data_IF_787985048776
#
_entry.id   IF_787985048776
#
_cell.length_a   1.000
_cell.length_b   1.000
_cell.length_c   1.000
_cell.angle_alpha   90.00
_cell.angle_beta   90.00
_cell.angle_gamma   90.00
#
_symmetry.space_group_name_H-M   'P 1'
#
loop_
_entity.id
_entity.type
_entity.pdbx_description
1 polymer ?
#
# COMPACT_ATOMS: atom_id res chain seq x y z
N UNK A 1 -29.90 15.36 9.22
CA UNK A 1 -30.38 14.83 8.74
C UNK A 1 -29.97 13.53 7.43
N UNK A 2 -31.37 13.20 6.52
CA UNK A 2 -30.79 12.51 5.57
C UNK A 2 -31.28 13.24 3.84
N UNK A 3 -30.11 13.14 3.46
CA UNK A 3 -29.92 13.67 1.88
C UNK A 3 -29.27 12.57 1.12
N UNK A 4 -30.12 12.51 -0.22
CA UNK A 4 -29.94 12.35 -1.63
C UNK A 4 -28.79 12.65 -1.93
N UNK A 5 -28.03 12.37 -3.16
CA UNK A 5 -26.97 12.63 -3.68
C UNK A 5 -26.61 11.44 -5.14
N UNK A 6 -26.59 12.08 -6.01
CA UNK A 6 -26.65 11.34 -7.46
C UNK A 6 -24.94 11.73 -7.92
N UNK A 7 -24.08 10.78 -8.36
CA UNK A 7 -23.25 10.63 -9.15
C UNK A 7 -23.13 9.30 -10.25
N UNK A 8 -22.19 9.94 -10.96
CA UNK A 8 -21.72 8.42 -11.84
C UNK A 8 -20.57 7.49 -11.32
N UNK A 9 -20.02 7.86 -10.51
CA UNK A 9 -18.91 6.67 -9.61
C UNK A 9 -18.77 7.24 -8.44
N UNK A 10 -18.97 6.10 -7.27
CA UNK A 10 -18.29 6.97 -5.94
C UNK A 10 -16.90 6.13 -5.91
N UNK A 11 -16.25 6.55 -5.14
CA UNK A 11 -14.71 6.52 -4.87
C UNK A 11 -14.89 6.34 -3.21
N UNK A 12 -14.25 5.13 -2.39
CA UNK A 12 -14.32 5.09 -1.07
C UNK A 12 -13.32 4.68 -0.89
N UNK A 13 -12.10 6.09 -0.18
CA UNK A 13 -10.60 5.73 0.23
C UNK A 13 -10.07 6.38 -0.67
N UNK A 14 -9.13 7.78 0.35
CA UNK A 14 -8.72 8.73 -0.40
C UNK A 14 -6.53 8.15 -0.41
N UNK A 15 -6.26 6.65 -0.41
CA UNK A 15 -5.46 6.37 -0.85
C UNK A 15 -4.84 6.34 -2.31
N UNK A 16 -3.79 5.51 -2.60
CA UNK A 16 -3.15 6.17 -4.28
C UNK A 16 -4.08 5.50 -5.24
N UNK A 17 -4.71 4.05 -4.45
CA UNK A 17 -5.18 3.86 -5.63
C UNK A 17 -6.52 4.02 -6.17
N UNK A 18 -7.60 5.04 -4.91
CA UNK A 18 -8.58 6.14 -4.96
C UNK A 18 -8.53 6.75 -5.90
N UNK A 19 -7.42 7.67 -5.02
CA UNK A 19 -6.67 8.83 -5.96
C UNK A 19 -6.44 8.70 -7.80
N UNK A 20 -5.83 7.65 -7.85
CA UNK A 20 -5.64 7.35 -9.22
C UNK A 20 -6.53 7.05 -10.15
N UNK A 21 -7.15 5.74 -9.44
CA UNK A 21 -8.84 5.71 -9.99
C UNK A 21 -9.66 6.91 -11.08
N UNK A 22 -9.95 8.23 -9.57
CA UNK A 22 -10.27 9.32 -9.68
C UNK A 22 -9.58 9.87 -11.03
N UNK A 23 -8.26 9.98 -11.10
CA UNK A 23 -7.62 10.64 -12.30
C UNK A 23 -8.10 9.97 -13.91
N UNK A 24 -8.04 8.67 -13.69
CA UNK A 24 -8.42 7.70 -14.70
C UNK A 24 -9.85 7.56 -15.11
N UNK A 25 -10.07 7.77 -14.57
CA UNK A 25 -11.93 7.88 -14.71
C UNK A 25 -12.03 9.16 -16.00
N UNK A 26 -12.97 9.02 -16.58
CA UNK A 26 -13.61 9.80 -18.00
C UNK A 26 -14.05 10.83 -16.74
N UNK A 27 -13.31 12.21 -17.88
CA UNK A 27 -13.60 13.57 -17.41
C UNK A 27 -14.91 13.74 -17.40
N UNK A 28 -16.00 13.19 -18.17
CA UNK A 28 -17.16 13.40 -18.57
C UNK A 28 -18.46 12.49 -17.60
N UNK A 29 -17.53 12.12 -16.56
CA UNK A 29 -18.45 11.69 -15.02
C UNK A 29 -18.27 12.67 -14.17
N UNK A 30 -19.30 12.64 -13.02
CA UNK A 30 -19.51 13.19 -12.14
C UNK A 30 -19.19 12.18 -11.31
N UNK A 31 -17.99 12.38 -10.37
CA UNK A 31 -16.92 11.52 -9.04
C UNK A 31 -17.37 11.91 -7.81
N UNK A 32 -17.73 11.35 -6.70
CA UNK A 32 -17.35 11.75 -5.45
C UNK A 32 -16.54 10.81 -4.82
N UNK A 33 -15.50 11.25 -4.23
CA UNK A 33 -14.72 10.94 -3.12
C UNK A 33 -15.19 11.06 -1.70
N UNK A 34 -14.67 9.68 -0.74
CA UNK A 34 -15.13 9.99 0.17
C UNK A 34 -13.86 9.64 1.26
N UNK A 35 -13.89 9.52 2.30
CA UNK A 35 -12.88 9.15 3.04
C UNK A 35 -13.07 9.41 4.51
N UNK A 36 -12.89 8.33 5.81
CA UNK A 36 -13.47 8.51 7.02
C UNK A 36 -12.57 9.31 7.74
N UNK A 37 -11.32 9.54 7.29
CA UNK A 37 -10.02 11.07 7.97
C UNK A 37 -9.98 11.91 7.31
N UNK A 38 -9.09 12.64 7.33
CA UNK A 38 -8.78 13.68 6.91
C UNK A 38 -7.59 13.21 5.45
N UNK A 39 -7.82 13.69 4.34
CA UNK A 39 -7.14 13.09 3.36
C UNK A 39 -5.54 13.00 3.57
N UNK A 40 -4.47 13.19 3.60
CA UNK A 40 -3.39 12.89 4.57
C UNK A 40 -3.62 11.34 5.00
N UNK A 41 -4.48 11.13 6.12
CA UNK A 41 -4.20 9.93 7.08
C UNK A 41 -4.81 8.50 6.18
N UNK A 42 -3.97 8.79 5.74
CA UNK A 42 -4.20 7.37 5.17
C UNK A 42 -2.29 6.71 4.77
N UNK A 43 -2.47 4.98 4.59
CA UNK A 43 -1.32 4.19 4.74
C UNK A 43 -0.35 4.48 3.30
N UNK A 44 -0.82 5.02 2.07
CA UNK A 44 0.20 4.66 1.26
C UNK A 44 0.75 6.38 1.51
N UNK A 45 0.62 7.24 2.64
CA UNK A 45 1.59 8.26 2.97
C UNK A 45 2.86 7.57 3.74
N UNK A 46 2.48 6.88 4.34
CA UNK A 46 3.72 6.52 5.29
C UNK A 46 4.32 5.16 4.51
N UNK A 47 4.47 4.64 3.17
CA UNK A 47 5.14 3.95 2.44
C UNK A 47 6.37 4.65 2.33
N UNK A 48 7.39 4.06 2.65
CA UNK A 48 9.29 4.69 2.93
C UNK A 48 9.81 4.21 1.47
N UNK A 49 9.45 2.97 1.43
CA UNK A 49 10.57 2.30 0.49
C UNK A 49 10.36 2.42 -1.01
N UNK A 50 9.64 2.58 -1.84
CA UNK A 50 9.52 2.82 -3.41
C UNK A 50 8.12 1.95 -4.15
N UNK A 51 8.44 2.13 -5.32
CA UNK A 51 7.88 1.41 -5.76
C UNK A 51 8.52 0.57 -7.11
N UNK A 52 8.31 -0.79 -7.71
CA UNK A 52 8.71 -1.89 -8.15
C UNK A 52 8.63 -0.71 -9.60
N UNK A 53 9.24 -1.00 -10.80
CA UNK A 53 9.18 -1.05 -12.31
C UNK A 53 10.54 -2.39 -13.01
N UNK A 54 9.53 -2.30 -14.15
CA UNK A 54 10.31 -3.33 -14.87
C UNK A 54 11.41 -2.27 -15.98
N UNK A 55 12.36 -2.50 -15.38
CA UNK A 55 13.78 -1.52 -16.24
C UNK A 55 13.66 -1.38 -17.89
N UNK A 56 13.59 -2.95 -18.34
CA UNK A 56 13.52 -3.18 -19.33
C UNK A 56 12.94 -4.60 -19.52
N UNK A 57 13.09 -5.35 -20.88
CA UNK A 57 12.45 -6.37 -21.55
C UNK A 57 13.35 -7.40 -20.74
N UNK A 58 14.85 -7.74 -20.68
CA UNK A 58 15.47 -8.18 -19.72
C UNK A 58 15.36 -8.27 -18.52
N UNK A 59 14.36 -7.60 -17.90
CA UNK A 59 13.97 -7.46 -16.45
C UNK A 59 13.06 -8.36 -15.95
N UNK A 60 11.99 -8.80 -17.06
CA UNK A 60 10.55 -9.01 -17.13
C UNK A 60 10.59 -10.50 -16.30
N UNK A 61 11.45 -11.73 -16.96
CA UNK A 61 11.25 -13.00 -15.86
C UNK A 61 12.10 -12.81 -14.83
N UNK A 62 12.99 -12.08 -14.34
CA UNK A 62 13.14 -11.62 -12.90
C UNK A 62 12.25 -11.06 -11.90
N UNK A 63 11.89 -10.17 -12.34
CA UNK A 63 10.91 -9.38 -11.72
C UNK A 63 9.62 -10.63 -11.29
N UNK A 64 8.76 -11.50 -12.77
CA UNK A 64 7.84 -12.32 -12.31
C UNK A 64 8.08 -13.25 -11.55
N UNK A 65 9.31 -13.44 -11.05
CA UNK A 65 10.17 -14.99 -10.37
C UNK A 65 10.36 -14.66 -9.20
N UNK A 66 10.68 -13.26 -9.25
CA UNK A 66 10.85 -12.89 -7.50
C UNK A 66 9.85 -12.42 -7.10
N UNK A 67 8.65 -12.04 -7.43
CA UNK A 67 7.21 -11.67 -7.08
C UNK A 67 6.93 -12.84 -6.76
N UNK A 68 6.63 -13.67 -7.44
CA UNK A 68 6.02 -15.44 -7.67
C UNK A 68 7.00 -16.24 -6.17
N UNK A 69 8.05 -16.31 -6.32
CA UNK A 69 8.70 -16.47 -4.69
C UNK A 69 8.53 -15.89 -3.72
N UNK A 70 8.57 -14.64 -3.95
CA UNK A 70 8.07 -13.71 -2.45
C UNK A 70 6.59 -14.62 -1.69
N UNK A 71 5.75 -14.23 -2.92
CA UNK A 71 4.08 -14.98 -2.54
C UNK A 71 4.27 -16.59 -2.41
N UNK A 72 4.86 -17.00 -2.08
CA UNK A 72 5.14 -18.89 -2.30
C UNK A 72 4.39 -19.48 -3.50
N UNK A 73 4.69 -18.65 -4.51
CA UNK A 73 4.05 -19.74 -5.83
C UNK A 73 2.76 -19.09 -5.48
N UNK A 74 1.96 -19.02 -4.65
CA UNK A 74 0.82 -18.93 -4.62
C UNK A 74 -0.05 -17.02 -5.16
N UNK A 75 0.62 -17.02 -6.00
CA UNK A 75 -0.15 -15.71 -6.97
C UNK A 75 -0.54 -16.18 -7.93
N UNK A 76 -1.76 -15.21 -8.34
CA UNK A 76 -2.49 -15.18 -9.56
C UNK A 76 -1.43 -15.02 -10.36
N UNK A 77 -0.79 -16.07 -11.43
CA UNK A 77 0.17 -15.43 -12.65
C UNK A 77 -0.19 -14.33 -13.51
N UNK A 78 -1.30 -14.49 -14.21
CA UNK A 78 -2.12 -13.89 -14.94
C UNK A 78 -2.23 -12.07 -14.10
N UNK A 79 -2.69 -12.01 -12.94
CA UNK A 79 -2.52 -10.25 -11.95
C UNK A 79 -0.79 -10.05 -12.07
N UNK A 80 -0.08 -10.92 -11.89
CA UNK A 80 1.61 -10.46 -11.80
C UNK A 80 2.07 -10.31 -12.73
N UNK A 81 1.44 -10.82 -14.17
CA UNK A 81 2.19 -10.31 -15.76
C UNK A 81 1.49 -9.37 -16.11
N UNK A 82 0.17 -8.76 -15.52
CA UNK A 82 -0.85 -7.48 -15.70
C UNK A 82 0.10 -6.22 -15.00
N UNK A 83 -0.09 -6.74 -13.84
CA UNK A 83 0.82 -5.41 -12.80
C UNK A 83 2.46 -5.11 -13.47
N UNK A 84 3.52 -5.77 -13.77
CA UNK A 84 4.52 -6.00 -14.06
C UNK A 84 4.60 -5.35 -15.69
N UNK A 85 3.91 -5.66 -16.78
CA UNK A 85 3.64 -4.93 -17.95
C UNK A 85 3.41 -3.65 -18.18
N UNK A 86 2.48 -3.11 -17.08
CA UNK A 86 2.01 -1.84 -17.17
C UNK A 86 2.67 -0.79 -16.27
N UNK A 87 4.16 -1.79 -15.54
CA UNK A 87 4.78 -0.46 -14.63
C UNK A 87 5.15 0.50 -15.13
N UNK A 88 6.02 0.18 -16.06
CA UNK A 88 6.50 1.63 -17.08
C UNK A 88 5.44 2.42 -17.05
N UNK A 89 4.68 2.15 -17.68
CA UNK A 89 3.19 3.24 -17.94
C UNK A 89 3.02 3.77 -16.88
N UNK A 90 2.79 3.54 -15.76
CA UNK A 90 2.35 4.06 -14.47
C UNK A 90 3.17 4.61 -13.77
N UNK A 91 5.05 4.48 -14.17
CA UNK A 91 5.91 5.12 -13.93
C UNK A 91 5.94 6.47 -14.17
N UNK A 92 6.20 6.49 -15.58
CA UNK A 92 5.46 7.74 -16.85
C UNK A 92 4.46 8.32 -16.77
N UNK A 93 3.34 7.82 -15.84
CA UNK A 93 2.51 9.19 -15.46
C UNK A 93 2.47 9.50 -14.63
N UNK A 94 2.83 8.78 -13.60
CA UNK A 94 3.32 9.55 -12.12
C UNK A 94 4.43 10.79 -12.36
N UNK A 95 5.48 10.72 -13.23
CA UNK A 95 6.23 11.36 -13.67
C UNK A 95 5.65 12.96 -14.54
N UNK A 96 4.98 12.11 -15.50
CA UNK A 96 3.78 13.43 -16.11
C UNK A 96 3.23 13.92 -15.09
N UNK A 97 1.91 13.50 -13.63
CA UNK A 97 1.64 14.07 -13.23
C UNK A 97 2.54 14.41 -11.97
N UNK A 98 4.05 14.66 -12.15
CA UNK A 98 4.86 15.57 -11.12
C UNK A 98 5.64 15.09 -10.25
N UNK A 99 5.33 13.72 -10.04
CA UNK A 99 6.11 13.09 -8.64
C UNK A 99 7.54 12.96 -8.90
N UNK A 100 8.09 13.66 -7.64
CA UNK A 100 9.82 13.42 -8.25
C UNK A 100 10.12 12.31 -7.49
N UNK A 101 10.64 11.25 -8.21
CA UNK A 101 12.00 9.91 -7.90
C UNK A 101 13.33 10.72 -7.82
N UNK A 102 14.32 10.06 -6.92
CA UNK A 102 15.20 10.55 -6.86
C UNK A 102 16.32 10.36 -8.22
N UNK A 103 17.28 10.69 -8.56
CA UNK A 103 17.71 10.79 -10.07
C UNK A 103 19.47 10.49 -9.83
N UNK A 104 19.96 9.96 -10.81
CA UNK A 104 21.66 9.86 -11.13
C UNK A 104 21.78 11.18 -11.40
N UNK A 105 23.41 11.37 -11.69
CA UNK A 105 23.87 12.85 -11.74
C UNK A 105 23.99 13.08 -13.30
N UNK A 106 22.73 11.81 -13.95
CA UNK A 106 22.81 11.93 -15.87
C UNK A 106 21.44 12.44 -16.04
N UNK A 107 20.87 12.83 -14.90
CA UNK A 107 19.22 13.00 -14.58
C UNK A 107 18.57 11.77 -15.28
N UNK A 108 19.19 10.79 -14.72
CA UNK A 108 18.22 9.28 -15.11
C UNK A 108 17.49 9.29 -14.10
N UNK A 109 16.35 8.11 -13.82
CA UNK A 109 15.52 7.71 -12.27
C UNK A 109 17.20 6.32 -11.92
N UNK A 110 16.99 6.69 -10.44
CA UNK A 110 17.72 5.89 -9.36
C UNK A 110 17.09 4.86 -9.26
N UNK A 111 17.50 4.05 -8.92
CA UNK A 111 16.97 2.46 -8.60
C UNK A 111 17.51 2.04 -7.61
N UNK A 112 16.73 1.75 -6.52
CA UNK A 112 17.33 0.82 -5.40
C UNK A 112 16.66 -0.92 -5.26
N UNK A 113 17.04 -1.22 -3.98
CA UNK A 113 16.64 -2.99 -4.21
C UNK A 113 16.38 -2.75 -2.97
N UNK A 114 15.46 -3.73 -2.39
CA UNK A 114 15.21 -4.11 -1.23
C UNK A 114 15.17 -5.67 -1.18
N UNK A 115 15.14 -6.61 0.01
CA UNK A 115 15.16 -7.46 0.34
C UNK A 115 14.24 -8.56 -0.73
N UNK A 116 14.15 -9.94 -1.09
CA UNK A 116 14.18 -10.94 -2.05
C UNK A 116 13.69 -10.12 -3.60
N UNK A 117 14.74 -8.89 -4.11
CA UNK A 117 14.68 -8.81 -4.93
C UNK A 117 16.02 -9.19 -5.98
N UNK A 118 16.58 -9.90 -7.04
CA UNK A 118 17.42 -10.04 -7.88
C UNK A 118 18.02 -8.63 -8.30
N UNK A 119 17.27 -7.90 -8.29
CA UNK A 119 17.90 -6.42 -9.04
C UNK A 119 17.26 -5.54 -9.07
N UNK A 120 17.97 -4.58 -8.56
CA UNK A 120 17.84 -3.02 -8.41
C UNK A 120 16.42 -2.36 -9.21
N UNK A 121 15.12 -2.37 -9.20
CA UNK A 121 14.12 -1.84 -9.77
C UNK A 121 13.17 -1.21 -9.20
N UNK A 122 13.22 -0.28 -8.10
CA UNK A 122 12.52 -0.25 -7.18
C UNK A 122 12.73 1.89 -7.30
N UNK A 123 12.01 2.19 -8.20
CA UNK A 123 11.71 4.33 -8.21
C UNK A 123 11.09 4.43 -6.67
N UNK A 124 12.20 5.54 -6.21
CA UNK A 124 11.96 5.96 -4.85
C UNK A 124 12.27 7.71 -4.85
N UNK A 125 11.82 8.26 -3.57
CA UNK A 125 11.81 9.57 -3.32
C UNK A 125 12.29 9.65 -2.01
N UNK A 126 13.82 9.36 -1.72
CA UNK A 126 14.47 9.02 -0.12
C UNK A 126 13.80 8.07 0.65
N UNK A 127 13.38 8.06 1.60
CA UNK A 127 12.29 7.42 2.77
C UNK A 127 10.98 7.70 2.86
N UNK A 128 10.61 8.78 1.96
CA UNK A 128 9.34 8.86 1.47
C UNK A 128 8.27 8.79 0.58
N UNK A 129 8.53 7.97 -0.04
CA UNK A 129 8.40 7.17 -1.57
C UNK A 129 6.51 7.59 -2.04
N UNK A 130 5.75 7.26 -0.74
CA UNK A 130 4.68 6.92 -0.51
C UNK A 130 3.65 8.52 -0.75
N UNK A 131 4.58 9.43 0.23
CA UNK A 131 4.12 10.81 0.82
C UNK A 131 4.05 11.45 -0.61
N UNK A 132 5.46 11.34 -1.16
CA UNK A 132 5.70 12.05 -2.69
C UNK A 132 4.19 11.74 -3.55
N UNK A 133 4.29 10.36 -3.83
CA UNK A 133 3.72 9.71 -4.44
C UNK A 133 1.88 10.33 -4.08
N UNK A 134 1.31 10.10 -3.16
CA UNK A 134 0.14 10.47 -2.34
C UNK A 134 -0.59 11.80 -3.07
N UNK A 135 0.62 12.85 -2.18
CA UNK A 135 -0.01 14.64 -2.45
C UNK A 135 0.51 14.97 -3.42
N UNK A 136 1.17 14.21 -4.61
CA UNK A 136 1.01 14.73 -6.18
C UNK A 136 -0.80 14.40 -6.67
N UNK A 137 -0.80 13.27 -6.08
CA UNK A 137 -2.25 12.51 -6.72
C UNK A 137 -3.13 13.55 -6.41
N UNK A 138 -2.98 13.76 -5.14
CA UNK A 138 -4.37 14.27 -4.64
C UNK A 138 -4.22 15.82 -4.92
N UNK A 139 -3.13 16.37 -5.24
CA UNK A 139 -3.47 18.05 -5.70
C UNK A 139 -3.58 17.86 -7.36
N UNK A 140 -3.30 16.90 -8.22
CA UNK A 140 -3.97 16.90 -9.46
C UNK A 140 -5.32 16.25 -9.41
N UNK A 141 -5.80 15.37 -8.18
CA UNK A 141 -7.43 14.85 -8.05
C UNK A 141 -8.45 16.13 -7.85
N UNK A 142 -7.81 17.04 -6.57
CA UNK A 142 -8.01 18.24 -6.48
C UNK A 142 -8.53 19.32 -7.40
N UNK A 143 -7.35 19.34 -8.52
CA UNK A 143 -7.41 20.26 -9.15
C UNK A 143 -8.80 19.76 -10.88
N UNK A 144 -9.42 18.66 -10.49
CA UNK A 144 -10.51 18.24 -11.24
C UNK A 144 -11.78 18.89 -10.94
N UNK A 145 -12.65 19.52 -11.81
CA UNK A 145 -13.61 20.01 -11.83
C UNK A 145 -14.63 19.09 -11.69
N UNK A 146 -14.89 17.90 -12.26
CA UNK A 146 -15.58 16.50 -11.91
C UNK A 146 -15.71 15.86 -11.25
N UNK A 147 -15.01 16.30 -9.79
CA UNK A 147 -14.46 15.55 -8.41
C UNK A 147 -14.95 16.28 -7.31
N UNK A 148 -16.04 15.80 -6.51
CA UNK A 148 -16.26 15.91 -5.43
C UNK A 148 -15.96 15.33 -4.55
N UNK A 149 -14.81 15.98 -2.81
CA UNK A 149 -13.80 14.94 -2.31
C UNK A 149 -14.65 15.47 -0.93
N UNK A 150 -14.87 14.83 0.06
CA UNK A 150 -15.91 14.64 1.05
C UNK A 150 -14.90 13.57 2.42
N UNK A 151 -13.82 14.31 2.70
CA UNK A 151 -13.42 13.86 4.40
C UNK A 151 -14.37 13.87 5.38
N UNK A 152 -13.81 12.98 6.11
CA UNK A 152 -14.50 12.49 7.38
C UNK A 152 -16.11 12.12 7.23
N UNK A 153 -15.85 11.35 6.61
CA UNK A 153 -17.23 11.08 5.72
C UNK A 153 -17.05 9.60 5.63
N UNK A 154 -18.09 8.68 6.59
CA UNK A 154 -17.73 7.41 6.71
C UNK A 154 -18.93 6.27 5.81
N UNK A 155 -18.21 5.57 5.01
CA UNK A 155 -19.49 4.43 4.43
C UNK A 155 -20.36 3.61 5.63
N UNK A 156 -20.83 3.83 5.86
CA UNK A 156 -21.68 2.39 6.58
C UNK A 156 -22.36 1.43 6.07
N UNK A 157 -22.90 1.43 4.58
CA UNK A 157 -23.84 0.55 3.80
C UNK A 157 -23.27 0.38 2.30
N UNK A 158 -23.41 -0.50 1.65
CA UNK A 158 -23.68 -0.63 0.43
C UNK A 158 -25.55 -0.31 -0.43
N UNK A 159 -26.17 0.58 -1.02
CA UNK A 159 -27.10 0.25 -1.55
C UNK A 159 -27.42 -0.91 -2.69
N UNK A 160 -28.07 -1.94 -2.33
CA UNK A 160 -27.95 -3.13 -3.01
C UNK A 160 -29.87 -3.35 -3.89
N UNK A 161 -29.50 -4.22 -4.65
CA UNK A 161 -30.53 -4.47 -5.35
C UNK A 161 -30.55 -5.83 -5.97
N UNK A 162 -30.80 -7.05 -5.47
CA UNK A 162 -30.36 -8.49 -5.92
C UNK A 162 -28.77 -8.39 -6.05
N UNK A 163 -28.29 -8.60 -7.17
CA UNK A 163 -26.70 -8.73 -6.86
C UNK A 163 -25.84 -7.06 -7.66
N UNK A 164 -26.45 -6.26 -7.32
CA UNK A 164 -25.89 -5.33 -7.81
C UNK A 164 -25.87 -3.59 -7.18
N UNK A 165 -24.41 -3.08 -7.17
CA UNK A 165 -24.57 -2.28 -6.31
C UNK A 165 -25.26 -0.99 -6.81
N UNK A 166 -25.67 0.01 -6.23
CA UNK A 166 -26.39 1.42 -6.70
C UNK A 166 -26.11 2.21 -6.17
N UNK A 167 -24.66 2.51 -4.71
CA UNK A 167 -24.06 3.40 -4.37
C UNK A 167 -23.94 2.95 -2.96
N UNK A 168 -24.26 4.15 -2.23
CA UNK A 168 -23.79 3.88 -0.92
C UNK A 168 -24.87 4.53 0.21
N UNK A 169 -24.42 3.66 1.37
CA UNK A 169 -25.35 5.13 2.39
C UNK A 169 -24.15 5.50 3.13
N UNK A 170 -23.60 6.50 3.26
CA UNK A 170 -22.39 7.80 4.11
C UNK A 170 -22.91 8.14 5.33
N UNK A 171 -22.35 8.68 6.44
CA UNK A 171 -22.31 9.35 7.19
C UNK A 171 -21.29 10.59 7.64
N UNK A 172 -21.82 11.35 6.76
CA UNK A 172 -20.74 12.78 7.16
C UNK A 172 -20.26 13.13 8.42
N UNK A 173 -19.58 14.03 8.83
CA UNK A 173 -18.74 14.60 10.04
C UNK A 173 -19.80 15.26 10.95
N UNK A 174 -20.93 16.33 10.36
CA UNK A 174 -22.40 16.90 10.53
C UNK A 174 -22.85 15.71 11.56
N UNK A 175 -23.26 14.43 11.19
CA UNK A 175 -23.86 13.48 11.57
C UNK A 175 -24.90 13.21 10.35
N UNK A 176 -25.04 14.14 9.41
CA UNK A 176 -25.69 13.84 8.45
C UNK A 176 -26.00 12.57 7.29
N UNK A 177 -27.21 11.91 7.27
CA UNK A 177 -26.77 10.58 6.58
C UNK A 177 -26.81 10.46 5.11
N UNK A 178 -25.97 10.20 4.31
CA UNK A 178 -26.00 10.63 2.69
C UNK A 178 -26.41 9.27 2.17
N UNK A 179 -27.58 9.09 1.70
CA UNK A 179 -27.67 8.09 0.46
C UNK A 179 -27.06 8.40 -0.89
N UNK A 180 -25.88 8.00 -1.37
CA UNK A 180 -25.37 8.62 -2.51
C UNK A 180 -25.60 7.52 -3.49
N UNK A 181 -26.75 7.78 -4.33
CA UNK A 181 -26.69 6.66 -6.18
C UNK A 181 -25.81 7.09 -6.16
N UNK A 182 -25.21 5.97 -6.92
CA UNK A 182 -23.64 5.66 -8.05
C UNK A 182 -24.07 4.94 -8.83
N UNK A 183 -23.90 4.75 -10.65
CA UNK A 183 -23.75 3.62 -11.04
C UNK A 183 -22.52 2.79 -11.18
N UNK A 184 -21.49 3.20 -10.62
CA UNK A 184 -20.48 2.88 -10.18
C UNK A 184 -19.72 2.73 -9.14
N UNK A 185 -19.85 1.88 -7.93
CA UNK A 185 -19.04 2.19 -6.56
C UNK A 185 -17.64 1.36 -7.05
N UNK A 186 -16.08 2.00 -6.13
CA UNK A 186 -14.85 1.93 -6.11
C UNK A 186 -14.62 1.93 -4.64
N UNK A 187 -14.72 0.64 -4.20
CA UNK A 187 -13.96 0.22 -2.66
C UNK A 187 -12.08 0.66 -2.79
N UNK A 188 -11.83 1.45 -2.18
CA UNK A 188 -10.24 1.40 -2.40
C UNK A 188 -10.01 2.14 -0.63
N UNK A 189 -10.50 1.18 -0.01
CA UNK A 189 -11.02 1.03 1.86
C UNK A 189 -9.01 0.95 2.20
N UNK A 190 -8.64 -0.06 2.06
CA UNK A 190 -6.95 -0.30 2.29
C UNK A 190 -7.32 -1.35 3.43
N UNK A 191 -6.57 -1.93 4.17
CA UNK A 191 -6.70 -2.61 4.95
C UNK A 191 -7.19 -2.96 6.24
N UNK A 192 -6.87 -3.75 7.30
CA UNK A 192 -6.97 -4.48 8.34
C UNK A 192 -6.01 -4.22 9.84
N UNK A 193 -5.28 -3.44 9.31
CA UNK A 193 -4.22 -3.32 9.89
C UNK A 193 -4.53 -2.63 11.71
N UNK A 194 -5.43 -1.62 11.56
CA UNK A 194 -5.78 -1.02 12.56
C UNK A 194 -6.60 -2.29 13.50
N UNK A 195 -7.17 -3.38 13.45
CA UNK A 195 -7.38 -4.24 14.49
C UNK A 195 -6.37 -5.15 14.73
N UNK A 196 -5.10 -4.74 14.76
CA UNK A 196 -4.05 -5.81 15.48
C UNK A 196 -3.13 -4.57 16.50
N UNK A 197 -2.75 -5.05 17.80
CA UNK A 197 -2.35 -3.90 18.46
C UNK A 197 -0.83 -3.59 18.35
N UNK A 198 -0.24 -4.62 17.21
CA UNK A 198 1.07 -3.85 16.93
C UNK A 198 0.97 -3.99 15.39
N UNK A 199 0.76 -3.16 14.82
CA UNK A 199 1.02 -2.45 13.25
C UNK A 199 1.41 -1.20 12.88
N UNK A 200 1.84 -1.29 11.84
CA UNK A 200 2.89 -0.24 10.92
C UNK A 200 1.61 1.20 10.29
N UNK A 201 -0.13 0.46 10.24
CA UNK A 201 -0.86 0.69 9.52
C UNK A 201 -1.11 2.00 10.67
N UNK A 202 -2.12 2.68 9.90
CA UNK A 202 -3.52 3.73 10.45
C UNK A 202 -4.19 3.14 11.58
N UNK A 203 -5.16 3.35 12.77
CA UNK A 203 -6.06 2.41 13.50
C UNK A 203 -7.07 2.10 12.82
N UNK A 204 -7.67 3.39 11.88
CA UNK A 204 -8.52 3.54 11.30
C UNK A 204 -8.96 2.38 10.44
N UNK A 205 -7.70 1.79 9.40
CA UNK A 205 -7.82 0.89 9.23
C UNK A 205 -8.77 -0.54 9.96
N UNK A 206 -9.91 -0.82 9.35
CA UNK A 206 -10.42 -1.62 10.55
C UNK A 206 -11.53 -2.46 9.60
N UNK A 207 -11.18 -2.64 8.11
CA UNK A 207 -11.71 -3.54 7.23
C UNK A 207 -12.84 -3.62 7.14
N UNK A 208 -13.45 -2.19 6.49
CA UNK A 208 -15.01 -1.82 6.53
C UNK A 208 -15.60 -1.81 5.67
N UNK A 209 -14.84 -2.09 4.28
CA UNK A 209 -15.74 -2.78 2.98
C UNK A 209 -15.55 -4.46 2.98
N UNK A 210 -14.74 -4.94 3.88
CA UNK A 210 -14.50 -6.57 4.02
C UNK A 210 -15.68 -7.15 4.81
N UNK A 211 -16.18 -6.19 5.53
CA UNK A 211 -17.55 -6.28 6.36
C UNK A 211 -18.90 -6.31 5.96
N UNK A 212 -18.77 -5.28 4.72
CA UNK A 212 -20.05 -5.06 3.78
C UNK A 212 -20.09 -6.07 2.58
N UNK A 213 -18.66 -6.24 2.16
CA UNK A 213 -18.83 -7.43 1.24
C UNK A 213 -19.06 -8.88 1.70
N UNK A 214 -18.96 -9.07 2.87
CA UNK A 214 -19.55 -10.67 3.39
C UNK A 214 -20.89 -10.57 3.75
N UNK A 215 -21.34 -9.17 4.41
CA UNK A 215 -23.08 -8.91 4.71
C UNK A 215 -23.84 -9.20 3.67
N UNK A 216 -23.38 -8.92 2.01
CA UNK A 216 -23.75 -8.71 0.70
C UNK A 216 -23.33 -9.91 -0.31
N UNK A 217 -22.65 -10.75 0.45
CA UNK A 217 -21.92 -11.90 -0.17
C UNK A 217 -21.21 -11.93 -1.24
N UNK A 218 -20.44 -11.03 -1.11
CA UNK A 218 -19.05 -10.69 -2.33
C UNK A 218 -18.21 -11.51 -1.74
N UNK A 219 -17.52 -11.80 -3.37
CA UNK A 219 -16.31 -13.40 -2.18
C UNK A 219 -15.46 -12.78 -2.10
N UNK A 220 -14.51 -13.40 -0.46
CA UNK A 220 -13.72 -12.56 0.10
C UNK A 220 -12.74 -13.79 -0.52
N UNK A 221 -11.31 -13.40 -0.72
CA UNK A 221 -10.23 -14.79 -0.83
C UNK A 221 -8.96 -14.55 0.56
N UNK A 222 -8.50 -15.23 0.85
CA UNK A 222 -7.34 -15.01 1.42
C UNK A 222 -7.02 -14.32 2.65
N UNK A 223 -8.32 -14.47 3.76
CA UNK A 223 -9.17 -13.48 4.87
C UNK A 223 -7.69 -14.19 5.82
N UNK A 224 -6.68 -14.82 6.00
CA UNK A 224 -5.47 -15.11 6.66
C UNK A 224 -4.50 -15.23 6.22
N UNK A 225 -4.19 -13.97 4.77
CA UNK A 225 -2.86 -14.07 4.32
C UNK A 225 -2.48 -12.36 4.87
N UNK A 226 -1.90 -12.23 5.63
CA UNK A 226 -1.39 -11.30 6.76
C UNK A 226 0.03 -11.48 6.55
N UNK A 227 0.72 -9.80 6.09
CA UNK A 227 2.04 -9.74 6.35
C UNK A 227 2.58 -9.42 6.97
N UNK A 228 3.29 -9.81 8.00
CA UNK A 228 4.30 -9.09 9.48
C UNK A 228 5.66 -8.62 8.82
N UNK A 229 5.81 -7.04 9.23
CA UNK A 229 7.28 -6.24 8.55
C UNK A 229 8.08 -6.64 9.93
N UNK A 230 9.24 -7.23 9.41
CA UNK A 230 10.37 -7.33 10.66
C UNK A 230 10.76 -6.51 11.71
N UNK A 231 10.57 -4.92 10.93
CA UNK A 231 11.17 -4.06 11.75
C UNK A 231 10.53 -2.64 11.73
N UNK A 232 9.46 -2.75 12.88
CA UNK A 232 9.15 -1.47 13.32
C UNK A 232 10.01 -0.73 14.30
N UNK A 233 9.71 0.10 14.68
CA UNK A 233 10.44 0.68 15.95
C UNK A 233 9.69 0.52 17.00
N UNK A 234 10.35 -0.22 17.89
CA UNK A 234 10.01 -0.88 19.35
C UNK A 234 9.17 0.30 20.15
N UNK A 235 8.39 0.51 20.57
CA UNK A 235 7.67 1.88 21.52
C UNK A 235 6.72 0.58 22.63
N UNK A 236 6.69 0.71 24.04
CA UNK A 236 5.59 0.97 24.69
C UNK A 236 4.43 1.23 24.81
N UNK A 237 4.36 2.47 23.97
CA UNK A 237 3.55 3.95 23.90
C UNK A 237 2.10 2.94 22.79
N UNK A 238 0.83 3.11 23.00
CA UNK A 238 -0.31 2.37 22.79
C UNK A 238 -0.52 3.13 21.49
N UNK A 239 -0.63 2.60 19.85
CA UNK A 239 -0.80 3.10 18.29
C UNK A 239 0.26 2.57 17.69
N UNK A 240 0.15 3.64 16.42
CA UNK A 240 1.17 2.90 15.41
C UNK A 240 2.28 2.97 15.44
N UNK A 241 2.83 1.56 15.44
CA UNK A 241 4.63 1.19 15.19
C UNK A 241 5.37 2.32 14.18
N UNK A 242 6.33 2.79 14.25
CA UNK A 242 6.97 3.52 13.13
C UNK A 242 7.15 2.83 12.50
N UNK A 243 7.34 2.43 11.05
CA UNK A 243 8.26 1.29 10.12
C UNK A 243 9.42 1.82 9.59
N UNK A 244 10.93 1.13 10.17
CA UNK A 244 11.57 1.10 9.90
C UNK A 244 12.02 0.10 8.12
N UNK A 245 11.65 0.94 7.34
CA UNK A 245 11.86 0.06 6.05
C UNK A 245 13.07 -0.90 5.66
N UNK A 246 12.76 -1.83 4.62
CA UNK A 246 13.34 -2.90 4.25
C UNK A 246 14.91 -1.95 3.34
N UNK A 247 14.19 -1.10 2.72
CA UNK A 247 15.33 -0.61 2.65
C UNK A 247 16.79 -0.19 3.38
N UNK A 248 16.32 0.25 4.27
CA UNK A 248 17.73 -0.21 5.19
C UNK A 248 18.48 -1.64 5.38
N UNK A 249 17.66 -2.13 5.35
CA UNK A 249 18.53 -3.96 5.20
C UNK A 249 19.10 -4.28 4.19
N UNK A 250 18.23 -3.74 3.19
CA UNK A 250 19.05 -3.78 1.55
C UNK A 250 19.99 -2.72 1.47
N UNK A 251 20.41 -1.59 1.95
CA UNK A 251 21.64 -0.92 2.29
C UNK A 251 22.77 -1.58 3.26
N UNK A 252 22.42 -2.92 3.91
CA UNK A 252 23.64 -2.40 4.78
C UNK A 252 23.36 -3.34 6.27
N UNK A 253 21.69 -2.49 6.79
CA UNK A 253 21.28 -2.27 8.44
C UNK A 253 21.42 -3.76 8.50
N UNK A 254 22.49 -4.17 9.89
CA UNK A 254 22.06 -5.92 10.21
C UNK A 254 21.14 -5.79 11.56
N UNK A 255 19.92 -7.28 11.89
CA UNK A 255 19.33 -7.54 13.07
C UNK A 255 20.65 -7.94 13.67
N UNK A 256 20.99 -7.30 15.28
CA UNK A 256 21.60 -8.16 16.59
C UNK A 256 20.53 -8.63 17.40
N UNK A 257 20.89 -9.67 18.06
CA UNK A 257 20.44 -10.14 19.21
C UNK A 257 21.01 -9.02 20.73
N UNK A 258 20.25 -9.56 21.95
CA UNK A 258 20.56 -8.74 22.98
C UNK A 258 22.34 -8.85 23.52
N UNK A 259 23.29 -9.63 23.04
CA UNK A 259 24.15 -9.75 22.90
C UNK A 259 25.41 -9.20 21.74
N UNK A 260 24.76 -8.41 20.81
CA UNK A 260 25.38 -7.47 19.63
C UNK A 260 25.61 -8.85 18.70
N UNK A 261 25.31 -9.85 18.81
CA UNK A 261 25.44 -10.71 17.69
C UNK A 261 24.68 -10.97 16.67
N UNK A 262 24.84 -10.91 15.63
CA UNK A 262 23.87 -11.24 14.17
C UNK A 262 23.65 -12.69 13.98
N UNK A 263 22.09 -13.21 13.93
CA UNK A 263 21.33 -13.90 14.00
C UNK A 263 20.73 -14.63 13.03
N UNK A 264 20.28 -13.71 11.96
CA UNK A 264 19.77 -14.00 11.01
C UNK A 264 20.40 -12.95 9.47
N UNK A 265 20.27 -13.24 8.19
CA UNK A 265 20.64 -12.88 6.99
C UNK A 265 19.18 -11.86 6.54
N UNK A 266 19.23 -10.52 6.65
CA UNK A 266 18.23 -9.83 6.81
C UNK A 266 18.01 -9.75 4.94
N UNK A 267 18.42 -10.24 3.66
CA UNK A 267 17.46 -9.99 2.89
C UNK A 267 16.53 -11.13 2.22
N UNK A 268 16.69 -12.14 3.55
CA UNK A 268 15.45 -13.12 3.38
C UNK A 268 14.05 -12.68 3.01
N UNK A 269 13.34 -13.05 3.04
CA UNK A 269 11.65 -12.57 2.61
C UNK A 269 11.26 -12.50 3.72
N UNK A 270 10.38 -11.45 4.05
CA UNK A 270 9.80 -10.60 5.55
C UNK A 270 9.43 -11.85 6.44
N UNK A 271 8.36 -12.77 6.25
CA UNK A 271 8.07 -13.87 6.63
C UNK A 271 9.11 -15.11 7.52
N UNK A 272 9.74 -15.45 6.76
CA UNK A 272 11.14 -15.83 7.28
C UNK A 272 12.47 -15.00 8.45
N UNK A 273 12.06 -13.56 7.85
CA UNK A 273 13.08 -12.38 8.56
C UNK A 273 12.05 -12.30 10.17
N UNK A 274 10.87 -12.30 10.04
CA UNK A 274 10.23 -12.28 11.21
C UNK A 274 9.93 -13.07 12.47
N UNK A 275 9.80 -14.61 11.57
CA UNK A 275 9.93 -16.01 12.28
C UNK A 275 11.11 -15.72 13.37
N UNK A 276 12.17 -15.57 12.46
CA UNK A 276 13.74 -15.70 13.25
C UNK A 276 13.81 -14.66 14.31
N UNK A 277 13.32 -13.41 13.72
CA UNK A 277 13.21 -12.05 15.31
C UNK A 277 12.20 -12.62 16.50
N UNK A 278 11.16 -13.48 16.19
CA UNK A 278 10.39 -13.84 17.17
C UNK A 278 10.88 -15.59 18.02
N UNK A 279 11.63 -16.53 17.14
CA UNK A 279 12.61 -17.13 17.81
C UNK A 279 13.55 -16.63 18.74
N UNK A 280 14.32 -15.47 17.84
CA UNK A 280 15.52 -14.59 18.89
C UNK A 280 14.52 -14.62 20.75
N UNK A 281 13.59 -13.50 20.22
CA UNK A 281 13.06 -13.12 20.97
C UNK A 281 12.65 -13.69 22.50
N UNK A 282 12.41 -14.83 22.31
CA UNK A 282 11.86 -16.10 22.93
C UNK A 282 12.55 -16.07 23.65
N UNK A 283 13.73 -17.08 22.76
CA UNK A 283 15.00 -18.00 23.31
C UNK A 283 15.78 -16.92 24.34
N UNK A 284 15.97 -15.38 23.92
CA UNK A 284 16.21 -14.40 25.31
C UNK A 284 15.21 -14.04 26.09
N UNK A 285 13.97 -14.30 25.97
CA UNK A 285 12.94 -13.33 26.51
C UNK A 285 12.78 -11.96 26.67
N UNK A 286 13.15 -11.34 25.51
CA UNK A 286 12.92 -10.30 25.38
C UNK A 286 11.73 -9.68 23.99
N UNK A 287 11.44 -8.26 24.64
CA UNK A 287 10.36 -7.81 24.52
C UNK A 287 11.13 -7.37 22.34
N UNK A 288 12.14 -7.23 22.10
CA UNK A 288 12.66 -6.77 20.44
C UNK A 288 14.09 -7.33 20.15
N UNK A 289 14.60 -7.02 19.13
CA UNK A 289 15.79 -7.12 18.60
C UNK A 289 16.13 -6.14 18.18
N UNK A 290 17.50 -5.54 18.20
CA UNK A 290 18.49 -4.70 17.70
C UNK A 290 18.62 -4.14 16.36
N UNK A 291 18.23 -3.19 15.74
CA UNK A 291 18.69 -3.02 14.40
C UNK A 291 20.08 -1.92 14.25
N UNK A 292 20.64 -2.43 13.49
CA UNK A 292 22.52 -1.73 13.69
C UNK A 292 22.49 -1.53 12.49
N UNK A 293 22.73 0.23 12.07
CA UNK A 293 23.41 0.93 11.10
C UNK A 293 24.48 1.35 10.97
N UNK A 294 25.75 0.38 11.56
CA UNK A 294 26.88 0.45 11.66
C UNK A 294 27.58 0.24 10.45
N UNK A 295 27.15 -0.84 9.49
CA UNK A 295 27.38 -1.29 8.25
C UNK A 295 27.44 0.16 7.00
N UNK A 296 26.02 0.76 7.32
CA UNK A 296 25.90 1.79 6.74
C UNK A 296 26.49 3.23 6.75
N UNK A 297 26.87 3.79 5.82
CA UNK A 297 27.78 5.06 5.94
C UNK A 297 27.10 5.76 5.94
N UNK A 298 27.31 7.41 6.88
CA UNK A 298 26.44 8.05 7.70
C UNK A 298 26.24 9.07 6.52
N UNK A 299 26.40 8.90 5.95
CA UNK A 299 26.31 10.13 4.70
C UNK A 299 25.13 9.38 3.78
N UNK A 300 24.94 8.29 3.75
CA UNK A 300 24.02 7.38 3.17
C UNK A 300 22.83 7.54 4.24
N UNK A 301 22.84 6.93 5.36
CA UNK A 301 21.78 7.68 6.57
C UNK A 301 21.12 9.16 6.36
N UNK A 302 21.57 9.70 6.31
CA UNK A 302 21.03 11.11 6.05
C UNK A 302 20.47 11.43 4.72
N UNK A 303 21.26 11.04 3.59
CA UNK A 303 20.89 11.33 2.25
C UNK A 303 19.40 10.34 1.91
N UNK A 304 19.58 9.07 2.33
CA UNK A 304 18.61 8.20 2.03
C UNK A 304 17.26 7.52 2.86
N UNK A 305 18.13 8.08 3.86
CA UNK A 305 16.71 7.57 5.48
C UNK A 305 16.51 9.20 6.20
N UNK A 306 16.50 10.30 5.71
CA UNK A 306 16.55 11.35 6.39
C UNK A 306 15.24 11.45 7.56
N UNK A 307 14.22 11.09 7.28
CA UNK A 307 12.88 10.44 7.95
C UNK A 307 13.14 9.36 9.33
N UNK A 308 13.56 8.38 8.84
CA UNK A 308 13.82 7.35 9.63
C UNK A 308 15.25 7.54 10.57
N UNK A 309 15.71 8.11 10.16
CA UNK A 309 17.02 8.92 11.06
C UNK A 309 16.15 10.00 12.13
N UNK A 310 15.53 10.93 11.80
CA UNK A 310 15.09 11.94 12.55
C UNK A 310 13.78 10.88 13.57
N UNK A 311 13.24 10.56 12.67
CA UNK A 311 11.93 9.69 14.27
C UNK A 311 12.98 9.00 14.98
N UNK A 312 13.84 7.96 14.71
CA UNK A 312 14.85 7.47 15.79
C UNK A 312 15.42 7.70 16.80
N UNK A 313 15.47 9.58 16.14
CA UNK A 313 16.68 10.37 17.03
C UNK A 313 15.43 10.93 18.32
N UNK A 314 13.92 11.23 17.41
CA UNK A 314 13.27 11.87 18.61
C UNK A 314 12.58 10.64 19.41
N UNK A 315 13.00 9.47 19.50
CA UNK A 315 12.53 8.59 19.59
C UNK A 315 14.10 8.57 21.08
N UNK A 316 14.95 8.87 20.77
CA UNK A 316 15.67 9.02 21.92
C UNK A 316 16.88 7.64 21.39
N UNK A 317 16.92 7.67 20.34
CA UNK A 317 17.94 6.54 19.68
C UNK A 317 18.96 7.20 17.88
N UNK A 318 20.37 7.50 18.68
CA UNK A 318 21.15 7.88 16.85
C UNK A 318 21.61 6.80 16.37
N UNK A 319 21.05 6.44 15.28
CA UNK A 319 21.31 4.90 14.76
C UNK A 319 22.61 5.39 14.09
N UNK A 320 23.33 6.62 13.74
CA UNK A 320 24.52 6.77 13.51
C UNK A 320 25.82 5.84 14.26
N UNK A 321 25.06 6.37 16.00
CA UNK A 321 26.01 6.16 16.98
C UNK A 321 25.74 4.51 17.54
N UNK A 322 24.40 3.77 17.59
CA UNK A 322 23.69 3.08 18.71
C UNK A 322 22.84 1.93 17.65
N UNK A 323 22.24 1.02 17.84
CA UNK A 323 21.44 0.43 17.12
C UNK A 323 19.96 0.96 17.29
N UNK A 324 18.78 0.94 17.18
CA UNK A 324 17.23 1.11 17.33
C UNK A 324 16.62 0.31 17.93
N UNK A 325 15.97 -0.32 18.60
CA UNK A 325 15.49 -1.59 19.04
C UNK A 325 14.30 -1.51 18.14
N UNK A 326 14.11 -3.00 17.59
CA UNK A 326 13.07 -3.00 16.88
C UNK A 326 11.92 -4.79 16.71
N UNK A 327 10.96 -4.38 16.41
CA UNK A 327 9.82 -5.83 16.27
C UNK A 327 9.46 -5.79 15.06
N UNK A 328 8.47 -7.17 15.21
CA UNK A 328 7.79 -7.43 14.03
C UNK A 328 6.40 -7.07 14.43
N UNK A 329 5.66 -6.34 13.39
CA UNK A 329 4.38 -5.83 13.52
C UNK A 329 3.84 -6.02 12.44
N UNK A 330 2.03 -6.26 12.26
CA UNK A 330 1.12 -6.15 11.36
C UNK A 330 1.81 -5.37 10.08
N UNK A 331 1.39 -5.38 8.92
CA UNK A 331 2.07 -4.15 8.13
C UNK A 331 1.24 -4.53 6.67
N UNK A 332 1.08 -5.21 5.80
CA UNK A 332 -0.02 -5.53 4.56
C UNK A 332 -0.94 -6.79 5.08
N UNK A 333 -2.04 -6.68 4.15
CA UNK A 333 -3.30 -7.31 3.93
C UNK A 333 -3.25 -7.86 2.44
N UNK A 334 -2.78 -9.32 2.26
CA UNK A 334 -2.67 -9.71 0.95
C UNK A 334 -4.01 -10.41 0.68
N UNK A 335 -4.79 -10.62 1.59
CA UNK A 335 -6.55 -11.15 1.53
C UNK A 335 -7.48 -9.99 1.29
N UNK A 336 -8.65 -10.54 0.82
CA UNK A 336 -9.55 -9.31 0.52
C UNK A 336 -10.68 -9.47 -0.23
N UNK A 337 -11.56 -8.44 -1.00
CA UNK A 337 -12.33 -8.75 -1.72
C UNK A 337 -11.97 -9.22 -2.89
N UNK A 338 -12.11 -10.52 -3.58
CA UNK A 338 -11.84 -10.83 -4.38
C UNK A 338 -12.42 -9.93 -5.69
N UNK A 339 -11.52 -10.19 -6.98
CA UNK A 339 -11.54 -9.38 -8.26
C UNK A 339 -11.04 -10.06 -9.12
N UNK A 340 -11.79 -9.91 -10.15
CA UNK A 340 -11.03 -10.08 -11.72
C UNK A 340 -10.05 -9.45 -12.22
N UNK A 341 -9.51 -9.43 -13.51
CA UNK A 341 -8.49 -8.57 -14.14
C UNK A 341 -8.59 -7.24 -14.21
N UNK A 342 -9.90 -6.79 -14.27
CA UNK A 342 -10.90 -5.49 -14.06
C UNK A 342 -10.97 -4.88 -12.83
N UNK A 343 -10.50 -5.46 -11.93
CA UNK A 343 -11.11 -5.03 -10.31
C UNK A 343 -12.48 -5.35 -10.17
N UNK A 344 -13.00 -5.67 -10.70
CA UNK A 344 -14.67 -5.98 -10.77
C UNK A 344 -14.72 -7.00 -9.67
N UNK A 345 -15.67 -7.35 -9.09
CA UNK A 345 -16.01 -7.95 -7.76
C UNK A 345 -17.39 -8.84 -8.32
N UNK A 346 -17.38 -9.75 -7.42
CA UNK A 346 -18.92 -10.71 -7.91
C UNK A 346 -20.25 -10.11 -8.11
N UNK A 347 -20.54 -9.05 -7.47
CA UNK A 347 -21.18 -7.64 -7.72
C UNK A 347 -21.07 -6.61 -8.92
N UNK A 348 -21.91 -6.98 -9.18
CA UNK A 348 -22.50 -5.78 -10.62
C UNK A 348 -22.06 -4.98 -10.15
N UNK A 349 -21.08 -3.62 -10.71
CA UNK A 349 -20.74 -1.62 -10.58
C UNK A 349 -20.35 -1.96 -9.10
N UNK A 350 -19.68 -3.18 -8.82
CA UNK A 350 -18.94 -3.43 -7.51
C UNK A 350 -17.60 -3.36 -8.00
N UNK A 351 -16.66 -2.61 -8.13
CA UNK A 351 -15.25 -2.49 -7.70
C UNK A 351 -14.37 -2.21 -6.32
N UNK A 352 -13.18 -3.01 -6.49
CA UNK A 352 -12.21 -2.96 -5.15
C UNK A 352 -10.94 -3.18 -5.64
N UNK A 353 -9.99 -1.72 -5.29
CA UNK A 353 -8.65 -1.75 -5.29
C UNK A 353 -7.72 -1.11 -4.46
N UNK A 354 -6.41 -1.81 -4.77
CA UNK A 354 -5.83 -1.65 -3.55
C UNK A 354 -6.02 -2.53 -2.31
N UNK A 355 -5.31 -2.52 -1.09
CA UNK A 355 -5.11 -3.34 -0.24
C UNK A 355 -6.19 -3.95 -0.02
N UNK A 356 -7.92 -3.27 -0.06
CA UNK A 356 -9.20 -3.57 0.45
C UNK A 356 -9.27 -5.08 -0.98
N UNK A 357 -8.89 -4.64 -2.18
CA UNK A 357 -9.11 -6.41 -2.98
C UNK A 357 -8.20 -7.32 -2.74
N UNK A 358 -8.13 -8.57 -3.27
CA UNK A 358 -7.64 -9.41 -3.71
C UNK A 358 -7.46 -10.00 -4.96
N UNK A 359 -6.73 -9.30 -5.66
CA UNK A 359 -6.59 -9.67 -7.07
C UNK A 359 -5.70 -11.36 -7.10
N UNK A 360 -4.67 -11.45 -6.00
CA UNK A 360 -3.68 -12.61 -6.25
C UNK A 360 -2.24 -12.21 -6.11
N UNK A 361 -1.89 -10.79 -6.73
CA UNK A 361 -0.70 -10.63 -6.76
C UNK A 361 0.26 -10.81 -6.07
N UNK A 362 -0.07 -10.29 -5.06
CA UNK A 362 1.09 -10.75 -3.68
C UNK A 362 1.11 -11.93 -3.16
N UNK A 363 0.26 -13.39 -3.66
CA UNK A 363 0.40 -14.73 -3.18
C UNK A 363 0.14 -14.50 -1.80
N UNK A 364 0.73 -15.48 -0.73
CA UNK A 364 0.61 -15.47 0.63
C UNK A 364 1.81 -14.76 1.85
N UNK A 365 2.53 -13.93 0.48
CA UNK A 365 3.60 -12.97 1.25
C UNK A 365 4.17 -11.86 0.18
N UNK A 366 3.48 -11.00 0.01
CA UNK A 366 4.34 -9.78 -0.64
C UNK A 366 5.53 -9.06 -0.64
N UNK A 367 6.29 -9.31 -2.10
CA UNK A 367 7.50 -8.58 -2.39
C UNK A 367 7.12 -7.00 -1.82
N UNK A 368 8.47 -6.47 -1.53
CA UNK A 368 8.38 -5.54 -0.77
C UNK A 368 8.43 -4.43 -2.54
N UNK A 369 7.37 -2.99 -1.98
CA UNK A 369 7.70 -2.11 -3.38
C UNK A 369 6.52 -2.51 -4.27
N UNK A 370 5.71 -3.55 -4.30
CA UNK A 370 4.94 -4.12 -5.37
C UNK A 370 3.75 -3.61 -4.69
N UNK A 371 3.29 -3.28 -3.65
CA UNK A 371 1.79 -2.82 -3.27
C UNK A 371 1.51 -1.22 -4.02
N UNK A 372 2.28 -0.15 -4.08
CA UNK A 372 2.49 1.13 -4.78
C UNK A 372 1.75 0.64 -6.32
N UNK A 373 2.71 -0.18 -7.03
CA UNK A 373 2.52 -0.45 -8.07
C UNK A 373 1.27 -1.25 -8.59
N UNK A 374 0.76 -2.39 -7.38
CA UNK A 374 -0.56 -3.01 -7.70
C UNK A 374 -1.86 -1.89 -7.76
N UNK A 375 -1.36 -1.47 -6.56
CA UNK A 375 -2.60 -0.11 -6.28
C UNK A 375 -3.28 0.60 -7.24
N UNK A 376 -2.16 1.04 -8.23
CA UNK A 376 -2.19 2.20 -9.38
C UNK A 376 -2.54 1.26 -10.49
N UNK A 377 -1.93 0.31 -11.13
CA UNK A 377 -2.26 -0.54 -12.25
C UNK A 377 -3.63 -1.22 -12.13
N UNK A 378 -4.13 -1.60 -10.84
CA UNK A 378 -5.44 -2.21 -11.03
C UNK A 378 -6.65 -0.45 -10.19
N UNK A 379 -6.28 -0.07 -10.08
CA UNK A 379 -6.93 1.15 -10.09
C UNK A 379 -7.24 1.53 -11.84
N UNK A 380 -6.32 2.10 -12.38
CA UNK A 380 -6.43 1.83 -13.45
C UNK A 380 -7.15 1.02 -14.30
N UNK A 381 -7.12 -0.33 -14.27
CA UNK A 381 -8.09 -1.54 -14.99
C UNK A 381 -9.72 -1.56 -14.51
N UNK A 382 -9.60 -1.12 -13.42
CA UNK A 382 -11.04 -0.84 -12.60
C UNK A 382 -11.56 0.71 -13.27
N UNK A 383 -10.89 1.48 -13.74
CA UNK A 383 -11.28 3.23 -14.75
C UNK A 383 -11.65 2.44 -16.05
N UNK A 384 -10.45 1.96 -16.22
CA UNK A 384 -10.68 1.69 -18.36
C UNK A 384 -12.17 0.32 -17.86
N UNK A 385 -12.03 -0.25 -17.36
CA UNK A 385 -13.49 -0.79 -17.63
C UNK A 385 -14.75 -0.04 -17.15
N UNK A 386 -14.65 0.42 -16.45
CA UNK A 386 -15.99 1.59 -16.14
C UNK A 386 -16.19 2.23 -17.50
N UNK A 387 -15.06 3.05 -18.33
CA UNK A 387 -15.21 3.68 -19.37
C UNK A 387 -15.69 2.82 -20.49
N UNK A 388 -15.65 1.50 -20.71
CA UNK A 388 -15.91 0.94 -21.30
C UNK A 388 -14.42 1.15 -22.83
N UNK A 389 -13.63 0.79 -22.03
CA UNK A 389 -12.06 0.59 -22.99
C UNK A 389 -11.69 -0.55 -22.82
N UNK A 390 -12.37 -1.86 -23.14
CA UNK A 390 -11.59 -2.92 -22.58
C UNK A 390 -11.26 -3.25 -24.08
N UNK A 391 -9.96 -3.62 -24.28
CA UNK A 391 -8.62 -4.19 -25.61
C UNK A 391 -8.30 -3.35 -26.42
N UNK A 392 -8.16 -1.83 -25.83
CA UNK A 392 -6.96 -1.09 -26.10
C UNK A 392 -5.71 -1.82 -25.38
N UNK A 393 -5.34 -3.06 -25.44
CA UNK A 393 -3.87 -3.52 -25.72
C UNK A 393 -2.61 -3.25 -26.60
#
# INVERSE_FOLDING_TARGET
>A
MEKELTYNTVIVGAGVSGLYAALKLPKEQNILLICKEDLPSCDSMLAQGGICVQRDETDYDSFFEDTLKAGHYENRKESVDIMIRNSRAVINDLLALGVRFDKEADGSLKYTREGAHAKPRICFHKDITGKEITETLLRNVQALPNVTIMDYTVMEDLLVEGNTCHGIVAKAENGDILRIHAENTILATGGIGGLYEHSTNFPSLTGDALRLAEKYGVELKNMDYVQIHPTSLYSEKPGRHFLISESARGEGAILLNSKGERFVNELLPRDKVSAAIHAEMEKEGTKHVWLSFAPVPAEDIENHFPNIYKTCLEAGYDIKKEPAPVVPAQHYFMGGIHVDRHSKTTMEHLYAVGETSCNGVHGKNRLASNSLLESLVFAEKAAQHIAGKEGLE
#
